data_IF_420135900068
#
_entry.id   IF_420135900068
#
_cell.length_a   1.000
_cell.length_b   1.000
_cell.length_c   1.000
_cell.angle_alpha   90.00
_cell.angle_beta   90.00
_cell.angle_gamma   90.00
#
_symmetry.space_group_name_H-M   'P 1'
#
loop_
_entity.id
_entity.type
_entity.pdbx_description
1 polymer ?
#
# COMPACT_ATOMS: atom_id res chain seq x y z
N UNK A 1 -4.37 20.21 10.11
CA UNK A 1 -5.25 18.98 10.17
C UNK A 1 -6.54 19.09 11.32
N UNK A 2 -7.67 19.35 10.84
CA UNK A 2 -8.99 19.42 12.05
C UNK A 2 -8.58 18.16 12.78
N UNK A 3 -9.60 18.68 14.20
CA UNK A 3 -10.12 17.58 14.60
C UNK A 3 -11.24 17.11 14.49
N UNK A 4 -11.79 17.55 13.36
CA UNK A 4 -12.92 16.41 12.60
C UNK A 4 -12.17 15.51 12.03
N UNK A 5 -11.69 15.13 11.71
CA UNK A 5 -10.60 14.11 10.90
C UNK A 5 -10.35 12.97 11.60
N UNK A 6 -10.42 13.41 12.34
CA UNK A 6 -10.22 11.97 13.27
C UNK A 6 -11.43 11.01 14.06
N UNK A 7 -12.15 11.73 13.63
CA UNK A 7 -13.52 11.00 14.17
C UNK A 7 -14.41 10.19 12.75
N UNK A 8 -13.80 10.87 11.47
CA UNK A 8 -14.61 10.21 10.04
C UNK A 8 -13.95 9.00 9.82
N UNK A 9 -14.95 8.19 9.61
CA UNK A 9 -14.86 7.22 8.73
C UNK A 9 -13.45 7.25 7.86
N UNK A 10 -12.51 6.66 8.13
CA UNK A 10 -11.45 6.67 7.18
C UNK A 10 -11.50 7.09 5.94
N UNK A 11 -11.11 7.14 4.80
CA UNK A 11 -11.19 7.54 3.39
C UNK A 11 -10.38 6.51 2.95
N UNK A 12 -10.68 5.86 1.94
CA UNK A 12 -9.94 4.79 0.74
C UNK A 12 -8.27 5.13 0.91
N UNK A 13 -8.13 6.21 0.63
CA UNK A 13 -7.30 6.94 0.20
C UNK A 13 -6.20 6.77 1.83
N UNK A 14 -6.66 6.97 2.89
CA UNK A 14 -6.19 6.77 4.03
C UNK A 14 -5.34 5.33 4.27
N UNK A 15 -6.37 4.66 3.81
CA UNK A 15 -6.08 2.78 4.05
C UNK A 15 -4.95 2.87 2.76
N UNK A 16 -4.82 3.42 1.66
CA UNK A 16 -4.03 3.28 0.71
C UNK A 16 -2.74 3.76 0.97
N UNK A 17 -2.66 4.79 1.99
CA UNK A 17 -1.00 5.32 2.27
C UNK A 17 -0.67 4.38 3.24
N UNK A 18 -1.44 4.15 4.56
CA UNK A 18 -0.78 3.73 5.21
C UNK A 18 -0.28 2.12 4.75
N UNK A 19 -0.78 1.26 4.17
CA UNK A 19 -0.48 0.02 3.55
C UNK A 19 0.48 0.08 3.42
N UNK A 20 0.79 1.54 1.80
CA UNK A 20 2.17 2.02 1.15
C UNK A 20 3.45 2.13 1.75
N UNK A 21 2.84 2.98 3.29
CA UNK A 21 3.95 3.08 4.34
C UNK A 21 4.15 1.66 5.00
N UNK A 22 3.93 1.21 5.32
CA UNK A 22 3.85 -0.48 6.06
C UNK A 22 4.76 -1.23 5.23
N UNK A 23 4.29 -1.12 4.01
CA UNK A 23 5.49 -2.60 3.01
C UNK A 23 6.34 -1.79 2.42
N UNK A 24 6.60 -0.39 2.32
CA UNK A 24 8.05 0.12 1.96
C UNK A 24 8.80 1.03 3.26
N UNK A 25 8.48 1.08 4.41
CA UNK A 25 9.28 1.17 5.89
C UNK A 25 9.31 2.45 5.56
N UNK A 26 9.05 3.17 5.00
CA UNK A 26 8.91 5.10 4.97
C UNK A 26 7.80 5.64 4.99
N UNK A 27 8.06 6.72 5.64
CA UNK A 27 6.58 7.91 5.86
C UNK A 27 6.41 8.43 4.97
N UNK A 28 5.40 8.76 4.28
CA UNK A 28 4.67 9.92 3.48
C UNK A 28 5.51 11.22 3.61
N UNK A 29 5.87 11.56 4.91
CA UNK A 29 6.40 12.83 5.07
C UNK A 29 8.07 12.68 5.40
N UNK A 30 8.19 11.83 4.99
CA UNK A 30 10.18 11.26 4.71
C UNK A 30 10.67 12.65 4.21
N UNK A 31 11.39 12.95 4.28
CA UNK A 31 12.58 14.20 3.02
C UNK A 31 12.32 13.82 2.08
N UNK A 32 12.75 12.77 1.52
CA UNK A 32 12.58 12.20 0.25
C UNK A 32 11.61 12.25 -0.49
N UNK A 33 10.03 12.59 0.38
CA UNK A 33 8.89 12.92 -1.00
C UNK A 33 8.71 14.52 -0.27
N UNK A 34 8.98 15.13 -1.67
CA UNK A 34 8.89 16.60 -1.89
C UNK A 34 7.36 16.53 -2.52
N UNK A 35 6.91 18.14 -2.84
CA UNK A 35 6.41 18.36 -3.98
C UNK A 35 6.50 17.96 -5.84
N UNK A 36 7.74 17.29 -5.62
CA UNK A 36 7.39 16.42 -7.04
C UNK A 36 7.19 14.91 -7.23
N UNK A 37 7.68 14.55 -5.51
CA UNK A 37 7.16 13.24 -5.71
C UNK A 37 6.56 12.82 -4.46
N UNK A 38 5.43 12.55 -4.20
CA UNK A 38 4.86 11.80 -3.16
C UNK A 38 4.82 9.99 -3.41
N UNK A 39 4.48 9.54 -2.27
CA UNK A 39 4.30 8.33 -2.04
C UNK A 39 3.69 7.30 -2.75
N UNK A 40 2.75 7.68 -3.42
CA UNK A 40 1.79 7.50 -4.69
C UNK A 40 2.46 7.40 -5.98
N UNK A 41 3.11 8.59 -6.39
CA UNK A 41 4.32 8.61 -7.88
C UNK A 41 5.47 7.52 -7.66
N UNK A 42 6.34 7.84 -6.46
CA UNK A 42 7.40 6.55 -6.40
C UNK A 42 6.71 5.67 -6.55
N UNK A 43 5.42 4.90 -6.02
CA UNK A 43 5.38 3.45 -6.01
C UNK A 43 4.77 3.60 -7.57
N UNK A 44 4.20 3.80 -8.06
CA UNK A 44 3.95 3.54 -9.20
C UNK A 44 5.17 3.86 -10.52
N UNK A 45 6.59 4.53 -10.17
CA UNK A 45 7.52 4.48 -11.08
C UNK A 45 8.02 2.93 -10.65
N UNK A 46 8.24 1.83 -9.84
CA UNK A 46 8.37 1.07 -9.44
C UNK A 46 8.21 -0.13 -10.38
N UNK A 47 9.18 -0.74 -11.40
CA UNK A 47 8.95 -1.65 -12.07
C UNK A 47 8.69 -3.17 -11.26
N UNK A 48 7.83 -4.35 -11.90
CA UNK A 48 7.58 -5.42 -11.39
C UNK A 48 8.45 -6.06 -10.67
N UNK A 49 9.54 -5.81 -11.60
CA UNK A 49 10.89 -6.91 -11.52
C UNK A 49 11.92 -5.83 -10.33
N UNK A 50 11.39 -4.77 -10.03
CA UNK A 50 12.18 -4.18 -8.72
C UNK A 50 11.05 -3.99 -7.55
N UNK A 51 10.06 -4.71 -7.32
CA UNK A 51 9.29 -4.08 -6.72
C UNK A 51 9.95 -4.94 -4.99
N UNK A 52 10.69 -5.71 -5.25
CA UNK A 52 11.58 -5.92 -3.64
C UNK A 52 12.37 -5.36 -3.34
N UNK A 53 13.00 -4.57 -4.00
CA UNK A 53 13.82 -3.14 -3.69
C UNK A 53 13.76 -2.33 -2.97
N UNK A 54 12.57 -1.69 -2.69
CA UNK A 54 11.51 -0.94 -2.49
C UNK A 54 10.60 -1.01 -1.26
N UNK A 55 10.56 -2.67 -1.22
CA UNK A 55 10.09 -2.90 0.37
C UNK A 55 11.10 -3.09 1.21
N UNK A 56 10.50 -2.88 2.49
CA UNK A 56 10.57 -2.82 4.07
C UNK A 56 12.01 -4.14 4.08
N UNK A 57 12.69 -3.89 5.05
CA UNK A 57 13.71 -5.14 4.71
C UNK A 57 13.06 -6.44 5.79
N UNK A 58 12.24 -5.90 6.80
CA UNK A 58 11.71 -6.55 7.83
C UNK A 58 10.46 -7.94 6.97
N UNK A 59 9.97 -6.89 5.07
CA UNK A 59 9.40 -8.01 4.88
C UNK A 59 9.97 -8.62 3.66
N UNK A 60 11.03 -8.77 3.84
CA UNK A 60 12.00 -9.36 2.64
C UNK A 60 11.77 -11.30 2.44
N UNK A 61 10.32 -11.47 3.35
CA UNK A 61 9.96 -13.10 3.01
C UNK A 61 8.62 -12.92 2.26
N UNK A 62 8.29 -11.56 1.86
CA UNK A 62 7.11 -12.24 0.49
C UNK A 62 7.54 -11.74 -1.05
N UNK A 63 6.43 -12.74 -1.18
CA UNK A 63 6.56 -13.03 -2.76
C UNK A 63 6.68 -11.59 -3.75
N UNK A 64 7.27 -11.53 -4.45
CA UNK A 64 7.15 -10.54 -5.47
C UNK A 64 5.22 -10.46 -6.00
N UNK A 65 5.08 -11.38 -6.00
CA UNK A 65 3.86 -11.10 -6.81
C UNK A 65 3.00 -10.66 -5.50
N UNK A 66 3.03 -10.93 -4.26
CA UNK A 66 2.21 -10.64 -3.33
C UNK A 66 2.52 -8.98 -2.98
N UNK A 67 4.02 -8.81 -3.02
CA UNK A 67 4.21 -7.08 -3.51
C UNK A 67 3.58 -6.10 -3.96
N UNK A 68 3.32 -7.13 -5.50
CA UNK A 68 3.06 -6.22 -6.36
C UNK A 68 1.66 -5.77 -6.32
N UNK A 69 0.71 -7.24 -5.80
CA UNK A 69 -0.57 -7.23 -5.38
C UNK A 69 -0.99 -6.02 -4.49
N UNK A 70 -0.15 -5.58 -3.38
CA UNK A 70 -0.48 -5.00 -2.03
C UNK A 70 -0.08 -3.54 -2.50
N UNK A 71 1.02 -3.50 -3.21
CA UNK A 71 1.12 -1.73 -3.93
C UNK A 71 0.12 -1.66 -5.18
N UNK A 72 -0.16 -2.51 -5.96
CA UNK A 72 -1.66 -2.20 -6.67
C UNK A 72 -3.25 -1.85 -6.18
N UNK A 73 -2.86 -2.40 -4.90
CA UNK A 73 -4.19 -1.94 -3.80
C UNK A 73 -4.06 -0.57 -3.15
N UNK A 74 -2.91 -0.18 -2.62
CA UNK A 74 -2.60 1.11 -2.70
C UNK A 74 -2.42 2.01 -3.57
N UNK A 75 -1.94 1.75 -4.45
CA UNK A 75 -2.22 2.39 -5.90
C UNK A 75 -3.73 2.99 -6.15
N UNK A 76 -4.10 2.06 -6.05
CA UNK A 76 -5.84 2.08 -6.36
C UNK A 76 -6.53 2.84 -5.49
N UNK A 77 -6.32 2.37 -4.24
CA UNK A 77 -6.81 3.55 -2.90
C UNK A 77 -6.49 5.20 -2.97
N UNK A 78 -5.34 5.43 -3.48
CA UNK A 78 -4.34 6.66 -3.88
C UNK A 78 -5.12 7.55 -4.82
N UNK A 79 -5.80 7.02 -6.11
CA UNK A 79 -5.84 7.44 -7.17
C UNK A 79 -6.65 8.61 -7.24
N UNK A 80 -6.68 9.66 -8.21
CA UNK A 80 -7.30 11.36 -8.11
C UNK A 80 -8.95 10.64 -8.47
N UNK A 81 -9.20 10.19 -9.70
CA UNK A 81 -10.64 10.02 -9.58
C UNK A 81 -11.18 9.08 -8.56
N UNK A 82 -12.48 9.44 -8.12
CA UNK A 82 -13.37 8.68 -7.08
C UNK A 82 -13.67 7.58 -7.30
N UNK A 83 -14.24 7.39 -8.70
CA UNK A 83 -14.48 5.76 -9.47
C UNK A 83 -13.12 5.10 -9.96
N UNK A 84 -12.15 5.59 -9.92
CA UNK A 84 -11.00 4.48 -9.80
C UNK A 84 -10.82 3.97 -8.70
N UNK A 85 -11.10 4.30 -7.49
CA UNK A 85 -10.58 4.37 -5.99
C UNK A 85 -11.45 3.06 -5.93
N UNK A 86 -10.79 2.22 -5.16
CA UNK A 86 -11.12 1.10 -4.38
C UNK A 86 -12.10 1.34 -3.25
N UNK A 87 -13.15 1.24 -3.19
CA UNK A 87 -14.32 1.34 -1.56
C UNK A 87 -13.75 0.17 -0.28
N UNK A 88 -14.14 0.89 0.30
CA UNK A 88 -13.31 0.02 1.55
C UNK A 88 -14.15 -1.51 1.75
N UNK A 89 -15.32 -1.77 1.27
CA UNK A 89 -15.17 -3.22 1.44
C UNK A 89 -14.48 -4.09 0.26
N UNK A 90 -13.86 -3.62 -1.02
CA UNK A 90 -12.80 -3.88 -2.06
C UNK A 90 -11.64 -4.00 -1.49
N UNK A 91 -10.99 -2.98 -0.58
CA UNK A 91 -9.53 -3.37 -0.03
C UNK A 91 -9.79 -4.06 0.55
N UNK A 92 -10.67 -4.04 2.14
CA UNK A 92 -11.08 -5.47 2.40
C UNK A 92 -10.42 -6.78 1.87
N UNK A 93 -11.87 -6.81 0.93
CA UNK A 93 -11.67 -8.20 0.07
C UNK A 93 -10.47 -8.58 -0.59
N UNK A 94 -9.67 -7.78 -0.89
CA UNK A 94 -8.64 -8.01 -1.65
C UNK A 94 -7.42 -8.21 -0.59
N UNK A 95 -7.59 -7.75 0.38
CA UNK A 95 -6.03 -7.32 1.55
C UNK A 95 -6.22 -9.79 2.05
N UNK A 96 -7.95 -9.76 2.23
CA UNK A 96 -8.13 -11.32 2.91
C UNK A 96 -7.71 -12.27 2.09
N UNK A 97 -7.96 -12.14 0.91
CA UNK A 97 -7.18 -12.94 -0.67
C UNK A 97 -5.59 -13.11 -0.48
N UNK A 98 -4.92 -11.61 -0.15
CA UNK A 98 -3.44 -11.91 0.10
C UNK A 98 -3.35 -12.66 1.95
N UNK A 99 -3.91 -12.10 2.43
CA UNK A 99 -3.48 -12.54 3.96
C UNK A 99 -3.44 -14.19 3.56
N UNK A 100 -4.37 -14.77 2.88
CA UNK A 100 -4.65 -16.08 2.83
C UNK A 100 -3.73 -16.93 2.05
N UNK A 101 -3.30 -16.54 0.84
CA UNK A 101 -2.08 -16.62 0.18
C UNK A 101 -0.52 -16.44 1.12
N UNK A 102 -0.44 -15.54 2.03
CA UNK A 102 0.44 -15.12 2.57
C UNK A 102 0.52 -16.50 4.09
N UNK A 103 -0.25 -16.52 4.61
CA UNK A 103 -0.15 -17.47 5.47
C UNK A 103 -0.48 -19.09 5.39
N UNK A 104 -0.55 -19.29 4.11
CA UNK A 104 -0.48 -20.51 3.48
C UNK A 104 0.94 -20.88 3.21
N UNK A 105 2.08 -19.94 3.10
CA UNK A 105 3.40 -19.65 3.09
C UNK A 105 3.74 -19.83 4.18
N UNK A 106 3.48 -19.75 5.16
CA UNK A 106 4.59 -19.77 6.90
C UNK A 106 4.03 -21.15 7.45
N UNK A 107 3.38 -22.11 6.61
CA UNK A 107 2.72 -23.20 7.25
C UNK A 107 4.10 -24.44 6.37
N UNK A 108 4.94 -24.18 5.86
CA UNK A 108 5.80 -24.58 5.37
C UNK A 108 7.26 -24.64 5.79
N UNK A 109 7.46 -24.52 6.73
CA UNK A 109 9.03 -24.62 7.71
C UNK A 109 8.88 -25.30 8.70
#
# INVERSE_FOLDING_TARGET
MTLDSLNSRPKPSGYGIVLLEMFIGKMSTDEMFDDNLNLHNYVRMVSPERVADVADSGLIRHDDECLISIFGIGLACSEETPSERLNTKEIVTKLLVIKKELIRTEGKH
#
